data_IF_425611630150
#
_entry.id   IF_425611630150
#
_cell.length_a   1.000
_cell.length_b   1.000
_cell.length_c   1.000
_cell.angle_alpha   90.00
_cell.angle_beta   90.00
_cell.angle_gamma   90.00
#
_symmetry.space_group_name_H-M   'P 1'
#
loop_
_entity.id
_entity.type
_entity.pdbx_description
1 polymer ?
#
# COMPACT_ATOMS: atom_id res chain seq x y z
N UNK A 1 19.04 -19.79 9.54
CA UNK A 1 18.47 -17.96 9.33
C UNK A 1 17.00 -17.76 9.27
N UNK A 2 16.04 -17.68 9.87
CA UNK A 2 14.02 -16.92 8.44
C UNK A 2 13.89 -15.66 8.66
N UNK A 3 13.77 -15.02 7.62
CA UNK A 3 13.23 -14.11 7.05
C UNK A 3 12.30 -13.73 6.71
N UNK A 4 11.52 -12.47 6.23
CA UNK A 4 10.46 -12.32 5.54
C UNK A 4 10.77 -11.04 4.96
N UNK A 5 10.24 -11.55 3.39
CA UNK A 5 10.77 -10.43 2.36
C UNK A 5 9.45 -10.70 1.68
N UNK A 6 9.68 -9.66 0.35
CA UNK A 6 8.21 -9.15 -0.49
C UNK A 6 8.43 -10.35 -1.61
N UNK A 7 7.32 -9.90 -2.77
CA UNK A 7 7.59 -11.18 -4.00
C UNK A 7 8.79 -10.73 -4.94
N UNK A 8 8.90 -9.10 -4.82
CA UNK A 8 10.23 -9.30 -5.99
C UNK A 8 11.30 -9.55 -5.25
N UNK A 9 11.84 -9.43 -4.52
CA UNK A 9 12.98 -9.45 -3.89
C UNK A 9 13.31 -11.15 -3.64
N UNK A 10 12.42 -11.99 -3.14
CA UNK A 10 12.08 -13.06 -3.50
C UNK A 10 12.40 -13.76 -4.62
N UNK A 11 11.99 -13.32 -5.83
CA UNK A 11 12.69 -13.73 -7.56
C UNK A 11 13.94 -13.29 -7.56
N UNK A 12 13.99 -11.86 -7.73
CA UNK A 12 15.10 -11.54 -8.63
C UNK A 12 16.70 -11.12 -7.65
N UNK A 13 16.72 -11.79 -6.06
CA UNK A 13 17.38 -11.04 -5.25
C UNK A 13 18.15 -12.46 -4.18
N UNK A 14 17.26 -13.36 -4.08
CA UNK A 14 17.28 -14.18 -3.24
C UNK A 14 17.23 -15.89 -3.89
N UNK A 15 18.14 -16.12 -4.47
CA UNK A 15 18.52 -17.77 -4.89
C UNK A 15 18.36 -18.89 -4.58
N UNK A 16 19.28 -18.15 -3.25
CA UNK A 16 19.54 -19.76 -2.47
C UNK A 16 18.72 -19.65 -0.92
N UNK A 17 17.17 -19.33 -1.21
CA UNK A 17 16.25 -19.33 0.23
C UNK A 17 15.15 -20.58 -0.06
N UNK A 18 14.89 -21.32 0.85
CA UNK A 18 13.55 -22.27 0.63
C UNK A 18 12.30 -21.13 1.09
N UNK A 19 11.51 -21.34 0.07
CA UNK A 19 9.99 -20.72 0.79
C UNK A 19 9.38 -21.51 1.69
N UNK A 20 9.26 -21.30 2.67
CA UNK A 20 8.46 -21.91 3.46
C UNK A 20 6.67 -21.83 4.06
N UNK A 21 6.27 -20.68 3.80
CA UNK A 21 5.24 -19.63 3.56
C UNK A 21 5.15 -18.69 3.11
N UNK A 22 3.52 -18.08 2.71
CA UNK A 22 3.20 -16.83 3.12
C UNK A 22 2.17 -16.04 4.50
N UNK A 23 2.34 -15.76 4.94
CA UNK A 23 1.48 -15.02 5.66
C UNK A 23 0.04 -14.51 5.20
N UNK A 24 -1.29 -15.05 6.22
CA UNK A 24 -2.68 -14.58 6.12
C UNK A 24 -2.44 -13.16 7.10
N UNK A 25 -2.74 -11.72 6.88
CA UNK A 25 -2.83 -11.02 7.79
C UNK A 25 -4.31 -10.72 8.16
N UNK A 26 -4.59 -10.83 9.06
CA UNK A 26 -5.52 -9.78 9.48
C UNK A 26 -5.91 -8.41 9.35
N UNK A 27 -5.18 -7.82 8.36
CA UNK A 27 -5.36 -6.32 8.47
C UNK A 27 -6.14 -5.93 7.27
N UNK A 28 -6.59 -4.53 7.49
CA UNK A 28 -7.03 -3.83 6.19
C UNK A 28 -6.75 -4.01 4.95
N UNK A 29 -7.47 -4.24 3.75
CA UNK A 29 -6.71 -4.03 2.63
C UNK A 29 -6.00 -5.57 2.43
N UNK A 30 -6.11 -6.35 3.32
CA UNK A 30 -5.82 -8.19 3.06
C UNK A 30 -7.24 -9.18 2.39
N UNK A 31 -6.89 -10.08 1.55
CA UNK A 31 -7.46 -10.84 1.54
C UNK A 31 -6.76 -12.11 1.10
N UNK A 32 -7.34 -12.72 2.11
CA UNK A 32 -6.16 -14.15 1.72
C UNK A 32 -4.84 -13.85 1.96
N UNK A 33 -3.83 -14.82 1.24
CA UNK A 33 -2.54 -14.59 0.90
C UNK A 33 -2.40 -13.23 0.27
N UNK A 34 -3.31 -12.55 -0.22
CA UNK A 34 -2.69 -11.30 -1.15
C UNK A 34 -3.10 -10.14 0.16
N UNK A 35 -1.97 -9.00 0.35
CA UNK A 35 -1.99 -7.71 0.55
C UNK A 35 -2.13 -6.44 -0.86
N UNK A 36 -2.40 -5.11 -0.35
CA UNK A 36 -1.96 -4.03 -1.14
C UNK A 36 -1.32 -2.88 -0.77
N UNK A 37 -1.17 -2.25 -1.75
CA UNK A 37 -0.11 -0.96 -1.13
C UNK A 37 -1.26 0.30 -1.48
N UNK A 38 -1.17 0.70 0.06
CA UNK A 38 -1.89 2.13 -0.14
C UNK A 38 -1.42 3.30 -0.48
N UNK A 39 -1.64 4.26 -1.52
CA UNK A 39 -1.33 5.35 -2.06
C UNK A 39 -1.36 6.33 -0.73
N UNK A 40 -0.37 6.78 -0.06
CA UNK A 40 -0.58 7.29 1.28
C UNK A 40 -0.06 8.81 0.62
N UNK A 41 -0.58 9.75 0.78
CA UNK A 41 -0.43 11.29 0.52
C UNK A 41 -1.02 12.03 1.63
N UNK A 42 -0.66 13.66 1.89
CA UNK A 42 -1.34 14.53 3.00
C UNK A 42 -2.31 14.98 2.62
N UNK A 43 -3.11 14.79 3.37
CA UNK A 43 -4.40 15.03 3.85
C UNK A 43 -5.13 16.34 2.44
N UNK A 44 -4.42 17.45 2.70
CA UNK A 44 -4.59 18.52 2.16
C UNK A 44 -4.81 18.01 0.75
N UNK A 45 -4.33 17.16 0.47
CA UNK A 45 -3.88 16.75 -1.39
C UNK A 45 -5.10 15.27 -0.89
N UNK A 46 -5.33 14.95 -0.37
CA UNK A 46 -6.24 13.24 -0.39
C UNK A 46 -7.52 13.87 -1.50
N UNK A 47 -8.12 14.94 -1.49
CA UNK A 47 -9.20 14.74 -2.82
C UNK A 47 -8.72 14.50 -4.16
N UNK A 48 -7.39 14.55 -4.42
CA UNK A 48 -6.46 14.27 -5.31
C UNK A 48 -6.81 12.97 -5.96
N UNK A 49 -6.33 12.59 -7.62
CA UNK A 49 -6.70 11.36 -7.99
C UNK A 49 -5.02 10.92 -8.40
N UNK A 50 -4.67 9.78 -8.40
CA UNK A 50 -3.16 9.13 -8.96
C UNK A 50 -2.71 10.04 -10.12
N UNK A 51 -3.36 10.75 -10.95
CA UNK A 51 -3.35 11.20 -12.49
C UNK A 51 -2.55 12.37 -11.83
N UNK A 52 -3.14 13.34 -10.99
CA UNK A 52 -2.77 14.70 -10.54
C UNK A 52 -1.42 14.93 -9.67
N UNK A 53 -0.80 13.47 -9.42
CA UNK A 53 0.54 13.60 -8.54
C UNK A 53 1.56 13.41 -9.96
N UNK A 54 1.25 13.81 -11.42
CA UNK A 54 2.18 14.00 -12.64
C UNK A 54 2.88 15.25 -12.34
N UNK A 55 4.29 14.84 -12.29
CA UNK A 55 5.55 15.82 -12.07
C UNK A 55 5.53 16.10 -10.38
N UNK A 56 5.11 15.45 -9.58
CA UNK A 56 5.22 15.47 -8.28
C UNK A 56 6.41 14.38 -7.84
N UNK A 57 6.70 14.72 -6.95
CA UNK A 57 7.89 13.75 -5.74
C UNK A 57 7.21 12.68 -5.42
N UNK A 58 7.91 11.52 -5.81
CA UNK A 58 7.86 10.06 -5.10
C UNK A 58 8.86 9.58 -3.71
N UNK A 59 8.24 9.57 -2.37
CA UNK A 59 8.92 8.54 -2.36
C UNK A 59 8.72 7.34 -2.03
N UNK A 60 9.87 6.21 -1.64
CA UNK A 60 9.27 4.73 -1.61
C UNK A 60 10.70 4.30 -0.75
N UNK A 61 9.95 3.21 -0.46
CA UNK A 61 11.29 2.70 0.62
C UNK A 61 12.46 2.29 0.32
N UNK A 62 12.43 1.15 -0.81
CA UNK A 62 13.73 0.70 -1.35
C UNK A 62 13.58 0.08 -3.38
N UNK A 63 14.30 0.10 -4.06
CA UNK A 63 14.14 -0.03 -5.12
C UNK A 63 13.93 -1.19 -5.48
N UNK A 64 14.19 -2.12 -4.61
CA UNK A 64 13.73 -3.83 -4.61
C UNK A 64 12.24 -3.66 -3.86
N UNK A 65 11.70 -2.81 -3.77
CA UNK A 65 10.52 -3.14 -3.03
C UNK A 65 9.24 -3.33 -3.70
N UNK A 66 8.68 -4.27 -3.68
CA UNK A 66 7.44 -4.84 -4.46
C UNK A 66 6.01 -3.80 -4.06
N UNK A 67 5.75 -3.77 -3.08
CA UNK A 67 4.52 -3.06 -2.43
C UNK A 67 4.75 -1.37 -2.28
N UNK A 68 6.35 -1.32 -2.35
CA UNK A 68 6.63 0.29 -1.91
C UNK A 68 7.13 0.65 -3.59
N UNK A 69 7.36 0.20 -4.58
CA UNK A 69 8.01 0.91 -5.78
C UNK A 69 7.66 0.06 -6.66
N UNK A 70 7.36 -0.85 -6.98
CA UNK A 70 7.34 -1.96 -7.95
C UNK A 70 5.78 -1.82 -8.61
N UNK A 71 4.94 -1.94 -7.56
CA UNK A 71 3.14 -1.61 -7.87
C UNK A 71 3.21 -0.05 -7.72
N UNK A 72 3.73 0.79 -7.60
CA UNK A 72 3.84 2.45 -7.75
C UNK A 72 3.91 2.43 -9.49
N UNK A 73 5.17 2.10 -9.58
CA UNK A 73 5.62 2.33 -11.03
C UNK A 73 4.38 1.67 -11.59
N UNK A 74 4.21 0.22 -11.81
CA UNK A 74 2.95 -0.38 -12.79
C UNK A 74 1.71 0.65 -12.32
N UNK A 75 1.40 1.12 -11.53
CA UNK A 75 0.20 2.02 -11.64
C UNK A 75 0.27 3.27 -11.98
N UNK A 76 1.53 4.15 -12.27
CA UNK A 76 1.87 5.20 -13.20
C UNK A 76 1.90 5.08 -13.96
N UNK A 77 2.79 3.90 -14.62
CA UNK A 77 3.38 3.53 -16.20
C UNK A 77 2.02 4.04 -17.25
N UNK A 78 1.07 3.48 -17.13
CA UNK A 78 -0.50 4.07 -18.25
C UNK A 78 -0.57 5.80 -18.37
N UNK A 79 -0.30 6.15 -17.49
CA UNK A 79 -0.29 7.53 -16.91
C UNK A 79 1.14 8.36 -17.32
N UNK A 80 2.25 7.84 -17.64
CA UNK A 80 3.16 8.53 -17.92
C UNK A 80 3.48 9.21 -19.14
N UNK A 81 4.00 10.26 -19.48
CA UNK A 81 4.54 10.77 -20.59
C UNK A 81 6.38 10.89 -20.83
N UNK A 82 6.27 10.40 -22.21
CA UNK A 82 8.03 10.14 -22.58
C UNK A 82 8.90 9.73 -21.20
N UNK A 83 8.19 8.14 -20.53
CA UNK A 83 7.99 7.66 -19.75
C UNK A 83 8.56 7.95 -18.63
N UNK A 84 8.23 9.09 -18.24
CA UNK A 84 8.25 9.65 -16.67
C UNK A 84 6.76 10.18 -16.50
N UNK A 85 6.98 10.04 -14.89
CA UNK A 85 5.87 10.49 -14.59
C UNK A 85 5.86 11.41 -13.23
N UNK A 86 7.22 11.20 -12.51
CA UNK A 86 7.28 11.74 -11.36
C UNK A 86 8.23 12.66 -11.72
N UNK A 87 8.88 14.19 -11.09
CA UNK A 87 9.78 14.98 -11.18
C UNK A 87 11.07 14.18 -10.67
N UNK A 88 10.69 13.53 -9.54
CA UNK A 88 11.73 12.88 -8.76
C UNK A 88 11.05 11.45 -7.69
N UNK A 89 12.27 10.43 -7.57
CA UNK A 89 11.65 9.20 -6.76
C UNK A 89 13.04 8.95 -5.95
N UNK A 90 12.77 8.79 -4.48
CA UNK A 90 13.80 9.23 -3.67
C UNK A 90 13.47 7.28 -2.88
N UNK A 91 14.20 7.30 -2.49
CA UNK A 91 14.10 5.84 -1.14
C UNK A 91 14.39 6.23 -0.07
N UNK A 92 14.13 6.03 0.97
CA UNK A 92 13.68 6.23 2.08
C UNK A 92 14.35 5.26 3.34
N UNK A 93 14.63 4.27 2.80
CA UNK A 93 15.21 2.97 3.50
C UNK A 93 14.08 1.89 4.10
N UNK A 94 12.64 2.29 4.25
CA UNK A 94 11.88 2.04 4.81
C UNK A 94 10.33 2.99 5.08
N UNK A 95 9.22 1.76 4.64
CA UNK A 95 7.90 2.63 4.92
C UNK A 95 7.41 3.68 5.90
N UNK A 96 8.20 3.67 7.32
CA UNK A 96 8.36 4.41 8.60
C UNK A 96 9.10 5.55 8.09
N UNK A 97 10.24 5.43 7.18
CA UNK A 97 11.07 6.69 6.76
C UNK A 97 10.24 7.26 5.75
N UNK A 98 9.30 6.54 4.57
CA UNK A 98 8.58 7.17 3.60
C UNK A 98 7.81 8.03 3.88
N UNK A 99 7.43 7.85 5.14
CA UNK A 99 5.81 8.53 5.96
C UNK A 99 6.37 9.94 6.47
N UNK A 100 7.55 9.34 7.34
CA UNK A 100 7.73 10.82 7.81
C UNK A 100 8.88 12.06 6.60
N UNK A 101 9.22 11.65 5.54
CA UNK A 101 9.33 12.34 4.44
C UNK A 101 8.08 12.91 3.97
N UNK A 102 7.23 12.17 4.37
CA UNK A 102 6.07 12.87 3.74
C UNK A 102 5.57 13.82 4.81
N UNK A 103 5.83 13.89 6.02
CA UNK A 103 5.66 14.67 6.83
C UNK A 103 6.21 15.81 7.19
N UNK A 104 7.31 15.77 6.67
CA UNK A 104 8.58 16.58 6.33
C UNK A 104 8.36 17.45 5.06
N UNK A 105 7.30 17.43 4.27
CA UNK A 105 6.88 17.46 2.73
C UNK A 105 7.87 17.62 1.77
N UNK A 106 8.98 16.79 2.20
CA UNK A 106 10.21 16.07 1.27
C UNK A 106 9.54 15.60 0.07
N UNK A 107 8.54 14.67 -0.02
CA UNK A 107 7.71 13.95 -0.74
C UNK A 107 6.23 14.55 -0.91
N UNK A 108 5.51 14.20 -2.16
CA UNK A 108 4.19 14.06 -2.31
C UNK A 108 3.37 12.89 -2.05
N UNK A 109 4.11 12.30 -2.56
CA UNK A 109 3.01 10.67 -2.23
C UNK A 109 4.03 9.42 -2.02
N UNK A 110 3.34 8.58 -1.23
CA UNK A 110 4.14 6.95 -1.31
C UNK A 110 3.75 5.78 -1.10
N UNK A 111 3.81 4.72 -1.48
CA UNK A 111 3.38 3.55 -2.06
C UNK A 111 3.63 2.61 -0.60
N UNK A 112 2.53 2.47 0.80
CA UNK A 112 2.76 1.56 1.91
C UNK A 112 2.46 0.68 1.91
N UNK A 113 2.72 -0.15 2.38
CA UNK A 113 2.14 -1.75 2.27
C UNK A 113 1.30 -2.11 3.59
N UNK A 114 -0.09 -2.33 3.35
CA UNK A 114 -1.44 -2.17 4.09
C UNK A 114 -1.13 -2.87 5.57
N UNK A 115 -0.18 -4.01 5.76
CA UNK A 115 0.30 -4.51 6.51
C UNK A 115 1.28 -3.41 7.76
N UNK A 116 1.83 -2.75 7.24
CA UNK A 116 2.51 -2.22 7.97
C UNK A 116 1.88 -0.91 8.32
N UNK A 117 1.41 -0.51 7.66
CA UNK A 117 0.55 0.37 7.98
C UNK A 117 -0.32 0.54 8.79
N UNK A 118 -1.05 -0.60 8.97
CA UNK A 118 -1.88 -1.76 10.38
C UNK A 118 -1.18 -1.75 11.63
N UNK A 119 -0.21 -1.77 11.36
CA UNK A 119 1.46 -1.83 12.48
C UNK A 119 1.67 -0.70 13.44
N UNK A 120 2.02 0.28 12.29
CA UNK A 120 2.25 1.23 12.34
C UNK A 120 0.87 2.35 13.63
N UNK A 121 -0.04 1.70 12.62
CA UNK A 121 -1.63 2.39 13.54
C UNK A 121 -1.65 1.76 14.98
N UNK A 122 -1.58 0.56 15.17
CA UNK A 122 -1.64 -0.24 16.49
C UNK A 122 -0.36 0.07 17.57
N UNK A 123 0.52 0.11 17.17
CA UNK A 123 2.03 0.66 18.09
C UNK A 123 2.98 1.37 17.63
N UNK A 124 2.47 2.26 17.16
CA UNK A 124 3.22 3.72 16.62
C UNK A 124 2.13 4.78 16.06
N UNK A 125 1.10 4.91 16.73
CA UNK A 125 0.22 6.17 15.94
C UNK A 125 0.42 7.32 15.79
N UNK A 126 1.66 7.86 16.46
CA UNK A 126 2.81 8.85 16.74
C UNK A 126 3.03 8.75 14.97
N UNK A 127 3.71 7.98 14.18
CA UNK A 127 4.29 7.80 13.15
C UNK A 127 3.16 7.92 12.14
N UNK A 128 2.06 7.84 12.67
CA UNK A 128 0.98 8.23 11.44
C UNK A 128 0.27 9.90 11.99
N UNK A 129 1.03 10.34 12.94
CA UNK A 129 0.17 11.56 13.84
C UNK A 129 -0.05 13.00 12.81
N UNK A 130 0.23 13.14 11.36
CA UNK A 130 -0.01 13.39 10.02
C UNK A 130 -1.72 12.95 9.57
N UNK A 131 -2.35 13.96 8.96
CA UNK A 131 -3.85 13.76 8.49
C UNK A 131 -2.82 13.05 6.81
N UNK A 132 -3.44 12.09 6.95
CA UNK A 132 -2.59 11.34 5.54
C UNK A 132 -4.08 10.42 5.18
N UNK A 133 -4.17 10.37 4.23
CA UNK A 133 -5.46 9.63 3.23
C UNK A 133 -4.57 8.49 2.23
N UNK A 134 -5.56 7.77 2.13
CA UNK A 134 -5.28 7.13 0.58
C UNK A 134 -5.75 7.69 -0.85
N UNK A 135 -5.33 8.06 -1.69
CA UNK A 135 -5.07 8.83 -2.83
C UNK A 135 -6.34 7.47 -3.71
N UNK A 136 -7.40 7.81 -3.72
CA UNK A 136 -8.20 6.83 -4.27
C UNK A 136 -8.77 5.44 -3.84
N UNK A 137 -8.79 5.69 -2.88
CA UNK A 137 -9.95 4.69 -2.06
C UNK A 137 -11.20 5.10 -2.57
N UNK A 138 -11.51 4.22 -3.63
CA UNK A 138 -13.46 3.86 -3.67
C UNK A 138 -13.62 3.70 -2.34
N UNK A 139 -15.46 4.26 -1.73
CA UNK A 139 -15.45 3.59 -0.15
C UNK A 139 -16.15 2.45 -0.49
N UNK A 140 -15.95 1.56 -0.27
CA UNK A 140 -16.28 0.14 -0.21
C UNK A 140 -17.97 0.11 0.32
N UNK A 141 -18.62 -0.49 -1.12
CA UNK A 141 -20.06 -0.89 -0.70
C UNK A 141 -19.68 -1.49 0.44
N UNK A 142 -20.90 -1.40 1.52
CA UNK A 142 -21.20 -2.53 2.76
C UNK A 142 -21.21 -3.49 2.36
N UNK A 143 -20.84 -4.29 2.79
CA UNK A 143 -21.24 -6.33 1.98
C UNK A 143 -22.74 -5.59 2.54
N UNK A 144 -23.60 -5.69 1.45
CA UNK A 144 -24.76 -6.42 2.42
C UNK A 144 -24.70 -7.73 2.62
N UNK A 145 -25.24 -7.21 4.11
CA UNK A 145 -25.18 -8.51 5.26
C UNK A 145 -26.55 -9.91 4.31
N UNK A 146 -25.93 -10.67 3.88
CA UNK A 146 -26.57 -11.92 3.21
C UNK A 146 -26.93 -12.95 4.56
N UNK A 147 -27.32 -12.29 5.62
CA UNK A 147 -27.82 -13.22 6.49
C UNK A 147 -29.23 -14.08 5.39
N UNK A 148 -28.97 -15.42 5.02
CA UNK A 148 -29.94 -15.89 4.41
C UNK A 148 -31.07 -16.29 5.10
N UNK A 149 -31.91 -15.32 4.62
CA UNK A 149 -33.41 -15.81 5.34
C UNK A 149 -34.11 -17.39 4.46
N UNK A 150 -34.02 -18.31 5.33
CA UNK A 150 -34.76 -19.45 5.00
C UNK A 150 -36.19 -19.05 5.16
N UNK A 151 -36.47 -19.52 3.80
CA UNK A 151 -38.36 -19.25 3.76
C UNK A 151 -38.59 -20.84 4.53
N UNK A 152 -39.70 -20.73 5.64
CA UNK A 152 -39.87 -21.64 5.86
C UNK A 152 -40.91 -22.02 5.01
N UNK A 153 -40.87 -23.90 5.48
CA UNK A 153 -41.97 -24.73 4.82
C UNK A 153 -42.42 -25.47 5.86
N UNK A 154 -43.79 -25.34 6.31
CA UNK A 154 -44.94 -26.38 7.26
C UNK A 154 -45.31 -27.09 6.21
N UNK A 155 -45.29 -28.59 6.39
CA UNK A 155 -46.36 -29.48 6.64
C UNK A 155 -46.08 -31.25 6.92
N UNK A 156 -47.08 -31.60 8.11
CA UNK A 156 -47.47 -32.53 8.61
C UNK A 156 -46.30 -33.29 9.26
#
# INVERSE_FOLDING_TARGET
MLSQTCGYPLVTQLPEVQTVGCFHYAAPGCEGRRYRSLLVVREADSHRMLGDFFGRRAVCNAEHSQSGYNVLRKMVAPLSREGRFFSAVMFSGSHRQSLRELQQENADIAAIDCVTYALLQRHQPQALAGRWRSAGARPRRAAADHRRRHPGGNAE
#
